data_IF_785997394690
#
_entry.id   IF_785997394690
#
_cell.length_a   1.000
_cell.length_b   1.000
_cell.length_c   1.000
_cell.angle_alpha   90.00
_cell.angle_beta   90.00
_cell.angle_gamma   90.00
#
_symmetry.space_group_name_H-M   'P 1'
#
loop_
_entity.id
_entity.type
_entity.pdbx_description
1 polymer ?
#
# COMPACT_ATOMS: atom_id res chain seq x y z
N UNK A 1 7.37 27.02 2.39
CA UNK A 1 8.44 25.64 2.10
C UNK A 1 7.26 24.72 2.92
N UNK A 2 7.28 23.97 2.26
CA UNK A 2 6.39 22.62 2.95
C UNK A 2 7.17 21.51 3.45
N UNK A 3 7.41 22.25 4.55
CA UNK A 3 8.38 20.93 5.23
C UNK A 3 7.44 19.52 5.84
N UNK A 4 6.51 19.97 5.08
CA UNK A 4 5.18 18.39 5.46
C UNK A 4 5.45 17.80 4.13
N UNK A 5 6.05 17.48 3.18
CA UNK A 5 5.91 16.77 2.32
C UNK A 5 5.76 15.29 2.16
N UNK A 6 5.82 15.03 3.74
CA UNK A 6 6.11 13.67 3.58
C UNK A 6 4.72 12.89 4.30
N UNK A 7 4.16 12.03 4.23
CA UNK A 7 2.91 11.49 4.07
C UNK A 7 3.06 10.13 5.44
N UNK A 8 2.54 9.61 6.08
CA UNK A 8 2.52 8.39 6.90
C UNK A 8 1.90 7.37 5.76
N UNK A 9 2.24 6.06 5.75
CA UNK A 9 1.84 5.08 4.88
C UNK A 9 1.06 4.49 5.86
N UNK A 10 -0.37 4.67 5.19
CA UNK A 10 -1.72 3.70 6.00
C UNK A 10 -1.45 1.93 5.73
N UNK A 11 -1.98 1.84 6.53
CA UNK A 11 -2.01 -0.33 7.02
C UNK A 11 -2.86 -0.39 5.69
N UNK A 12 -2.28 -1.03 5.02
CA UNK A 12 -3.24 -1.80 3.76
C UNK A 12 -3.07 -3.07 3.49
N UNK A 13 -2.24 -4.09 4.78
CA UNK A 13 -2.72 -5.19 5.12
C UNK A 13 -3.92 -5.88 5.61
N UNK A 14 -4.13 -6.85 4.88
CA UNK A 14 -5.77 -7.30 5.01
C UNK A 14 -6.91 -6.65 5.07
N UNK A 15 -6.90 -6.01 3.59
CA UNK A 15 -8.01 -5.45 2.92
C UNK A 15 -7.75 -6.09 1.37
N UNK A 16 -8.58 -5.13 0.70
CA UNK A 16 -8.26 -5.99 -0.75
C UNK A 16 -7.65 -5.12 -1.62
N UNK A 17 -7.04 -5.17 -2.47
CA UNK A 17 -6.30 -4.64 -3.65
C UNK A 17 -6.96 -3.45 -3.70
N UNK A 18 -8.39 -3.50 -4.27
CA UNK A 18 -8.81 -2.37 -4.39
C UNK A 18 -8.89 -1.13 -3.59
N UNK A 19 -9.22 -1.50 -2.20
CA UNK A 19 -9.37 -0.75 -1.19
C UNK A 19 -8.14 -0.30 -0.90
N UNK A 20 -7.39 -0.84 -0.97
CA UNK A 20 -5.69 -0.21 -1.03
C UNK A 20 -5.23 0.78 -2.24
N UNK A 21 -5.94 0.48 -3.21
CA UNK A 21 -5.34 1.49 -4.19
C UNK A 21 -5.94 2.95 -3.90
N UNK A 22 -7.08 2.62 -3.26
CA UNK A 22 -8.02 3.95 -2.92
C UNK A 22 -7.51 4.66 -1.43
N UNK A 23 -6.64 3.58 -0.68
CA UNK A 23 -6.22 4.48 0.45
C UNK A 23 -4.37 5.21 0.16
N UNK A 24 -4.19 4.45 -0.72
CA UNK A 24 -2.68 5.38 -1.12
C UNK A 24 -2.85 6.63 -2.25
N UNK A 25 -4.53 6.16 -2.72
CA UNK A 25 -4.35 7.22 -3.81
C UNK A 25 -4.88 9.14 -2.56
N UNK A 26 -6.02 8.56 -1.85
CA UNK A 26 -6.03 9.37 -0.72
C UNK A 26 -5.48 10.35 -0.28
N UNK A 27 -3.80 9.42 -0.08
CA UNK A 27 -3.10 10.06 1.01
C UNK A 27 -1.59 10.55 0.57
N UNK A 28 -2.50 10.73 -1.03
CA UNK A 28 -1.04 11.51 -1.95
C UNK A 28 -0.05 10.62 -2.25
N UNK A 29 -0.27 9.52 -2.17
CA UNK A 29 0.57 8.55 -2.51
C UNK A 29 0.64 7.96 -3.95
N UNK A 30 1.71 7.12 -4.51
CA UNK A 30 1.61 6.37 -5.84
C UNK A 30 1.45 4.69 -5.59
N UNK A 31 0.89 4.57 -6.72
CA UNK A 31 0.82 2.79 -6.76
C UNK A 31 2.46 2.54 -7.18
N UNK A 32 3.02 1.31 -6.74
CA UNK A 32 4.51 0.49 -6.98
C UNK A 32 4.00 -0.40 -7.53
N UNK A 33 5.10 -1.64 -7.53
CA UNK A 33 5.09 -2.87 -7.54
C UNK A 33 4.20 -3.53 -7.31
N UNK A 34 3.08 -4.44 -7.92
CA UNK A 34 2.02 -5.03 -6.98
C UNK A 34 2.88 -6.56 -7.48
N UNK A 35 2.42 -7.56 -6.55
CA UNK A 35 3.23 -8.97 -7.03
C UNK A 35 2.01 -9.96 -6.18
N UNK A 36 1.32 -10.91 -7.20
CA UNK A 36 0.67 -11.58 -7.04
C UNK A 36 1.44 -13.26 -6.61
N UNK A 37 0.54 -13.67 -5.33
CA UNK A 37 1.00 -15.00 -4.99
C UNK A 37 0.16 -15.79 -4.55
N UNK A 38 0.49 -17.23 -4.75
CA UNK A 38 -0.79 -18.23 -4.62
C UNK A 38 -0.64 -18.32 -2.84
N UNK A 39 -1.64 -18.35 -2.65
CA UNK A 39 -1.72 -19.20 -0.99
C UNK A 39 -3.43 -19.24 -0.47
N UNK A 40 -3.66 -20.19 0.24
CA UNK A 40 -4.33 -20.65 0.55
C UNK A 40 -5.54 -20.13 1.67
N UNK A 41 -4.44 -19.04 2.19
CA UNK A 41 -5.13 -18.51 3.69
C UNK A 41 -6.21 -16.90 3.89
N UNK A 42 -5.73 -16.59 2.28
CA UNK A 42 -6.81 -15.39 2.59
C UNK A 42 -7.69 -15.89 1.20
N UNK A 43 -8.77 -14.90 1.13
CA UNK A 43 -9.42 -14.36 -0.30
C UNK A 43 -8.43 -13.87 -0.96
N UNK A 44 -8.67 -14.08 -2.28
CA UNK A 44 -7.82 -13.26 -3.99
C UNK A 44 -8.11 -11.75 -3.65
N UNK A 45 -6.96 -11.47 -3.90
CA UNK A 45 -6.77 -9.97 -3.88
C UNK A 45 -6.96 -9.22 -2.50
N UNK A 46 -6.58 -9.80 -1.48
CA UNK A 46 -5.95 -9.52 -0.33
C UNK A 46 -4.65 -8.61 -0.29
N UNK A 47 -4.76 -8.11 0.17
CA UNK A 47 -3.14 -7.45 0.13
C UNK A 47 -2.28 -8.39 1.54
N UNK A 48 -1.37 -8.91 1.37
CA UNK A 48 -0.65 -9.66 2.39
C UNK A 48 0.40 -8.88 2.77
N UNK A 49 1.53 -7.96 2.19
CA UNK A 49 2.00 -7.03 2.39
C UNK A 49 2.34 -5.66 1.89
N UNK A 50 3.10 -5.01 2.70
CA UNK A 50 3.36 -3.61 1.85
C UNK A 50 4.65 -3.12 2.10
N UNK A 51 5.15 -2.64 1.44
CA UNK A 51 6.28 -1.44 1.79
C UNK A 51 6.27 -0.89 1.19
N UNK A 52 6.87 0.44 1.66
CA UNK A 52 7.22 0.78 2.98
C UNK A 52 5.77 0.14 3.96
N UNK A 53 6.22 -0.48 4.83
CA UNK A 53 5.14 -0.55 5.66
C UNK A 53 4.69 0.57 6.99
N UNK A 54 3.32 0.50 7.23
CA UNK A 54 2.13 1.26 8.03
C UNK A 54 3.09 1.92 9.01
N UNK A 55 2.73 3.38 8.79
CA UNK A 55 3.71 4.14 10.37
C UNK A 55 4.54 4.73 9.46
N UNK A 56 5.21 4.61 8.45
CA UNK A 56 6.73 5.24 7.91
C UNK A 56 5.95 6.34 7.32
N UNK A 57 7.36 6.81 7.49
CA UNK A 57 7.19 8.56 6.86
C UNK A 57 7.95 8.52 5.62
N UNK A 58 7.20 8.73 4.28
CA UNK A 58 7.88 8.83 3.01
C UNK A 58 7.10 10.00 2.09
N UNK A 59 8.02 10.81 1.71
CA UNK A 59 7.83 11.71 0.74
C UNK A 59 6.22 11.58 0.07
N UNK A 60 5.85 13.07 -0.46
CA UNK A 60 4.91 12.67 -1.06
C UNK A 60 5.09 12.43 -2.20
N UNK A 61 3.91 11.44 -3.06
CA UNK A 61 4.21 10.69 -4.54
C UNK A 61 5.07 9.72 -4.50
N UNK A 62 5.29 9.18 -3.11
CA UNK A 62 6.08 8.05 -3.05
C UNK A 62 5.36 6.36 -3.13
N UNK A 63 6.32 5.42 -4.04
CA UNK A 63 5.35 4.52 -4.54
C UNK A 63 5.10 3.54 -3.24
N UNK A 64 4.20 2.39 -3.59
CA UNK A 64 3.93 1.67 -2.66
C UNK A 64 4.04 0.18 -2.73
N UNK A 65 4.86 -0.54 -2.64
CA UNK A 65 4.66 -1.82 -3.38
C UNK A 65 3.47 -2.82 -2.45
N UNK A 66 2.89 -3.74 -3.18
CA UNK A 66 2.62 -4.27 -2.22
C UNK A 66 2.57 -6.42 -3.17
N UNK A 67 2.28 -7.03 -2.10
CA UNK A 67 2.44 -8.36 -2.40
C UNK A 67 0.64 -8.48 -2.09
N UNK A 68 0.03 -8.94 -2.95
CA UNK A 68 -1.34 -9.72 -2.87
C UNK A 68 -1.50 -11.22 -3.16
N UNK A 69 -2.58 -11.86 -2.60
CA UNK A 69 -3.02 -12.89 -2.48
C UNK A 69 -3.85 -13.05 -3.93
N UNK A 70 -3.69 -14.19 -4.86
CA UNK A 70 -4.06 -14.71 -6.09
C UNK A 70 -4.94 -15.22 -6.05
#
# INVERSE_FOLDING_TARGET
>A
LAPNDFVTVPDLEGIFYSEAIKKISSVGLKEGSFKFVPQDEFLPNTVLSQNPREGTKVSQDSAINLIISK
#
